data_IF_992381972665
#
_entry.id   IF_992381972665
#
_cell.length_a   1.000
_cell.length_b   1.000
_cell.length_c   1.000
_cell.angle_alpha   90.00
_cell.angle_beta   90.00
_cell.angle_gamma   90.00
#
_symmetry.space_group_name_H-M   'P 1'
#
loop_
_entity.id
_entity.type
_entity.pdbx_description
1 polymer ?
#
# COMPACT_ATOMS: atom_id res chain seq x y z
N UNK A 1 -14.94 -42.54 32.77
CA UNK A 1 -14.82 -42.35 32.14
C UNK A 1 -13.89 -40.65 31.78
N UNK A 2 -12.97 -40.33 31.95
CA UNK A 2 -12.20 -39.33 31.96
C UNK A 2 -11.28 -39.07 30.69
N UNK A 3 -12.01 -38.19 29.74
CA UNK A 3 -11.01 -38.13 28.26
C UNK A 3 -9.85 -36.25 29.14
N UNK A 4 -8.73 -36.11 29.23
CA UNK A 4 -7.94 -35.88 28.87
C UNK A 4 -7.37 -35.55 27.52
N UNK A 5 -8.17 -33.98 27.20
CA UNK A 5 -7.41 -33.89 25.71
C UNK A 5 -5.90 -33.07 26.15
N UNK A 6 -4.66 -33.70 24.94
CA UNK A 6 -3.96 -33.37 25.03
C UNK A 6 -3.82 -31.90 24.55
N UNK A 7 -3.63 -30.83 24.76
CA UNK A 7 -3.18 -29.52 23.93
C UNK A 7 -1.67 -28.90 23.68
N UNK A 8 -0.68 -28.82 23.45
CA UNK A 8 0.14 -28.48 23.46
C UNK A 8 1.63 -29.35 22.29
N UNK A 9 1.61 -28.76 21.30
CA UNK A 9 2.36 -28.71 20.35
C UNK A 9 2.18 -28.14 18.94
N UNK A 10 2.08 -26.51 18.91
CA UNK A 10 2.06 -25.81 17.71
C UNK A 10 2.65 -24.63 17.76
N UNK A 11 3.14 -24.13 18.52
CA UNK A 11 4.19 -23.40 18.96
C UNK A 11 5.52 -23.38 18.08
N UNK A 12 5.72 -24.65 18.21
CA UNK A 12 7.56 -24.72 17.65
C UNK A 12 7.48 -24.55 16.33
N UNK A 13 6.55 -24.43 15.24
CA UNK A 13 6.85 -24.52 13.80
C UNK A 13 7.22 -22.77 12.93
N UNK A 14 6.44 -22.03 14.02
CA UNK A 14 7.15 -20.83 13.50
C UNK A 14 8.61 -19.58 13.82
N UNK A 15 8.91 -20.74 14.97
CA UNK A 15 10.39 -20.14 15.31
C UNK A 15 11.03 -21.36 14.53
N UNK A 16 11.50 -21.65 13.57
CA UNK A 16 12.21 -22.29 12.65
C UNK A 16 11.87 -21.87 11.12
N UNK A 17 10.69 -21.41 10.39
CA UNK A 17 10.77 -20.73 9.60
C UNK A 17 11.31 -19.67 9.21
N UNK A 18 11.79 -18.45 10.84
CA UNK A 18 12.31 -17.23 10.90
C UNK A 18 13.71 -17.14 10.73
N UNK A 19 14.53 -18.78 11.31
CA UNK A 19 15.87 -18.88 11.23
C UNK A 19 16.25 -19.56 9.91
N UNK A 20 15.78 -20.00 9.04
CA UNK A 20 16.35 -20.02 7.66
C UNK A 20 15.97 -19.14 6.79
N UNK A 21 15.81 -17.75 7.18
CA UNK A 21 15.82 -16.93 6.12
C UNK A 21 16.56 -16.08 6.07
N UNK A 22 17.45 -15.99 7.06
CA UNK A 22 18.75 -15.08 7.73
C UNK A 22 20.49 -16.12 6.68
N UNK A 23 20.10 -17.25 6.28
CA UNK A 23 21.64 -17.72 5.30
C UNK A 23 21.85 -17.80 4.24
N UNK A 24 21.11 -17.01 3.43
CA UNK A 24 21.24 -17.45 1.69
C UNK A 24 21.55 -16.11 1.17
N UNK A 25 22.09 -15.41 1.41
CA UNK A 25 22.78 -14.09 0.85
C UNK A 25 24.10 -13.90 0.87
N UNK A 26 25.41 -14.95 0.44
CA UNK A 26 26.60 -14.71 -0.05
C UNK A 26 27.44 -15.64 -0.86
N UNK A 27 26.72 -15.60 -2.42
CA UNK A 27 27.98 -15.75 -3.11
C UNK A 27 27.86 -15.30 -4.79
N UNK A 28 28.14 -14.93 -5.58
CA UNK A 28 28.00 -14.68 -6.56
C UNK A 28 27.94 -13.17 -7.12
N UNK A 29 28.72 -12.02 -7.02
CA UNK A 29 29.60 -11.50 -8.28
C UNK A 29 30.70 -10.86 -8.00
N UNK A 30 31.32 -11.60 -8.56
CA UNK A 30 32.58 -10.96 -9.14
C UNK A 30 32.83 -11.05 -10.58
N UNK A 31 32.84 -10.19 -11.62
CA UNK A 31 33.74 -9.92 -12.80
C UNK A 31 33.34 -8.26 -13.22
N UNK A 32 34.95 -8.43 -13.85
CA UNK A 32 34.96 -6.97 -14.01
C UNK A 32 34.88 -7.06 -15.78
N UNK A 33 34.56 -5.99 -15.97
CA UNK A 33 34.67 -5.58 -17.68
C UNK A 33 34.41 -4.22 -17.53
N UNK A 34 36.25 -3.74 -17.95
CA UNK A 34 36.42 -2.01 -18.21
C UNK A 34 35.97 -2.19 -20.24
N UNK A 35 35.49 -0.97 -20.89
CA UNK A 35 35.43 -1.41 -21.61
C UNK A 35 35.20 0.27 -21.82
N UNK A 36 36.10 1.10 -22.29
CA UNK A 36 36.05 2.49 -23.06
C UNK A 36 36.15 1.98 -24.68
N UNK A 37 35.36 2.93 -25.38
CA UNK A 37 35.41 3.52 -26.87
C UNK A 37 34.52 4.40 -27.20
N UNK A 38 34.33 5.24 -27.13
CA UNK A 38 34.26 6.85 -27.96
C UNK A 38 33.58 6.15 -29.47
N UNK A 39 33.05 7.10 -29.58
CA UNK A 39 31.72 7.42 -31.07
C UNK A 39 30.65 8.63 -31.04
N UNK A 40 30.98 9.50 -31.41
CA UNK A 40 30.12 11.10 -31.83
C UNK A 40 29.30 10.43 -32.66
N UNK A 41 28.24 11.00 -32.57
CA UNK A 41 27.20 11.97 -33.50
C UNK A 41 26.00 12.17 -32.69
N UNK A 42 25.24 13.18 -32.81
CA UNK A 42 24.18 13.93 -32.44
C UNK A 42 24.09 14.77 -34.21
N UNK A 43 22.94 14.44 -34.73
CA UNK A 43 22.60 14.92 -35.49
C UNK A 43 20.93 15.75 -35.00
N UNK A 44 21.66 17.39 -35.37
CA UNK A 44 20.41 18.57 -34.99
C UNK A 44 19.30 17.94 -35.84
N UNK A 45 17.97 18.40 -34.73
CA UNK A 45 16.69 18.31 -35.15
C UNK A 45 16.43 19.42 -36.21
N UNK A 46 16.09 19.46 -37.39
CA UNK A 46 15.47 20.65 -37.56
C UNK A 46 13.79 20.80 -38.01
N UNK A 47 13.10 22.05 -38.24
CA UNK A 47 11.97 22.55 -37.44
C UNK A 47 11.49 22.45 -38.90
N UNK A 48 10.10 22.13 -38.74
CA UNK A 48 8.97 22.72 -39.11
C UNK A 48 7.32 21.91 -38.87
N UNK A 49 6.56 22.77 -38.05
CA UNK A 49 5.66 23.64 -38.46
C UNK A 49 4.51 23.42 -39.55
N UNK A 50 3.70 23.04 -39.52
CA UNK A 50 2.34 22.82 -40.24
C UNK A 50 0.68 23.12 -39.18
N UNK A 51 0.05 24.28 -39.04
CA UNK A 51 -1.43 24.39 -38.75
C UNK A 51 -2.35 23.80 -39.56
N UNK A 52 -3.49 22.97 -39.01
CA UNK A 52 -4.79 24.42 -38.64
C UNK A 52 -5.67 23.04 -38.78
N UNK A 53 -7.28 24.04 -38.04
CA UNK A 53 -8.28 23.68 -38.45
C UNK A 53 -8.69 22.99 -37.45
N UNK A 54 -9.96 23.57 -36.32
CA UNK A 54 -11.09 23.81 -36.73
C UNK A 54 -12.03 22.61 -37.48
N UNK A 55 -12.69 21.86 -36.31
CA UNK A 55 -14.25 22.32 -36.32
C UNK A 55 -15.38 21.57 -35.49
N UNK A 56 -16.78 22.52 -35.35
CA UNK A 56 -17.45 22.64 -34.17
C UNK A 56 -18.22 22.29 -34.15
N UNK A 57 -19.59 21.64 -33.07
CA UNK A 57 -20.87 21.56 -32.84
C UNK A 57 -21.62 20.71 -33.47
N UNK A 58 -22.67 20.23 -32.13
CA UNK A 58 -24.01 19.89 -32.49
C UNK A 58 -24.03 19.15 -31.16
N UNK A 59 -25.33 19.76 -29.89
CA UNK A 59 -26.45 20.41 -29.57
C UNK A 59 -26.93 19.17 -29.98
N UNK A 60 -27.80 18.55 -28.59
CA UNK A 60 -29.15 17.95 -28.56
C UNK A 60 -29.84 17.78 -27.06
N UNK A 61 -30.22 18.94 -26.65
CA UNK A 61 -31.79 19.13 -26.56
C UNK A 61 -32.82 18.57 -25.50
N UNK A 62 -32.98 18.72 -24.46
CA UNK A 62 -34.06 18.66 -24.09
C UNK A 62 -34.86 17.46 -23.29
N UNK A 63 -35.00 17.31 -22.04
CA UNK A 63 -36.58 18.04 -21.25
C UNK A 63 -37.00 16.53 -20.61
N UNK A 64 -37.40 16.55 -19.53
CA UNK A 64 -38.08 17.16 -19.18
C UNK A 64 -38.56 16.89 -17.23
N UNK A 65 -38.94 17.52 -16.23
CA UNK A 65 -39.30 17.54 -15.04
C UNK A 65 -40.45 15.78 -14.39
N UNK A 66 -40.03 15.24 -13.52
CA UNK A 66 -41.19 15.30 -11.99
C UNK A 66 -42.56 15.10 -12.53
N UNK A 67 -43.23 15.14 -11.36
CA UNK A 67 -43.22 14.69 -9.86
C UNK A 67 -44.16 14.00 -8.83
N UNK A 68 -44.56 13.62 -8.40
CA UNK A 68 -45.54 13.32 -6.63
C UNK A 68 -45.48 11.99 -6.18
N UNK A 69 -45.86 11.44 -5.42
CA UNK A 69 -45.82 11.96 -3.84
C UNK A 69 -46.12 11.06 -2.95
N UNK A 70 -45.56 11.63 -1.45
CA UNK A 70 -46.68 11.20 -0.53
C UNK A 70 -47.53 9.67 0.26
N UNK A 71 -47.51 8.94 1.41
CA UNK A 71 -47.55 9.19 2.69
C UNK A 71 -48.10 8.34 3.51
N UNK A 72 -47.56 7.17 4.40
CA UNK A 72 -47.98 7.72 5.81
C UNK A 72 -47.47 6.96 6.46
N UNK A 73 -46.50 6.87 7.79
CA UNK A 73 -47.11 6.95 9.60
C UNK A 73 -47.48 4.87 10.05
N UNK A 74 -46.33 5.11 10.82
CA UNK A 74 -47.29 4.90 12.23
C UNK A 74 -46.07 4.17 13.20
N UNK A 75 -45.77 4.76 14.20
CA UNK A 75 -45.45 4.13 15.41
C UNK A 75 -44.54 3.31 16.10
N UNK A 76 -43.98 3.73 16.71
CA UNK A 76 -42.80 2.80 18.19
C UNK A 76 -42.69 2.18 18.51
N UNK A 77 -42.17 2.04 19.08
CA UNK A 77 -41.32 1.03 20.10
C UNK A 77 -40.04 0.28 20.45
N UNK A 78 -38.90 0.60 20.70
CA UNK A 78 -37.99 -0.17 21.42
C UNK A 78 -36.36 0.39 21.19
N UNK A 79 -36.43 1.18 22.62
CA UNK A 79 -35.00 1.89 22.36
C UNK A 79 -33.88 0.66 22.86
N UNK A 80 -33.24 -0.54 21.87
CA UNK A 80 -32.25 -0.99 21.99
C UNK A 80 -30.96 -0.50 21.97
N UNK A 81 -30.68 -0.01 23.27
CA UNK A 81 -29.18 0.15 23.02
C UNK A 81 -28.10 -0.35 22.94
N UNK A 82 -28.20 -0.49 21.60
CA UNK A 82 -26.72 -1.34 20.86
C UNK A 82 -25.68 -0.69 21.33
N UNK A 83 -24.78 -1.13 21.85
CA UNK A 83 -23.53 -0.55 22.70
C UNK A 83 -22.82 0.02 20.96
N UNK A 84 -22.30 1.22 21.39
CA UNK A 84 -22.23 2.16 20.39
C UNK A 84 -20.60 1.48 20.55
N UNK A 85 -20.57 0.89 19.08
CA UNK A 85 -19.07 0.22 18.76
C UNK A 85 -18.32 1.37 18.29
N UNK A 86 -17.13 1.50 18.97
CA UNK A 86 -16.11 3.07 18.37
C UNK A 86 -15.92 2.39 17.44
N UNK A 87 -15.63 3.47 16.56
CA UNK A 87 -15.23 3.26 15.17
C UNK A 87 -14.38 2.32 15.46
N UNK A 88 -13.93 1.09 14.79
CA UNK A 88 -12.86 0.30 14.98
C UNK A 88 -12.10 0.90 14.00
N UNK A 89 -11.07 1.16 14.02
CA UNK A 89 -9.60 2.25 13.39
C UNK A 89 -8.90 1.33 12.48
N UNK A 90 -8.22 0.30 11.54
CA UNK A 90 -7.59 -0.48 10.91
C UNK A 90 -6.79 0.04 9.82
N UNK A 91 -5.63 0.19 9.82
CA UNK A 91 -4.24 1.06 9.23
C UNK A 91 -3.95 -0.23 8.22
N UNK A 92 -3.75 -0.33 6.98
CA UNK A 92 -2.89 -0.92 6.30
C UNK A 92 -1.78 -0.31 5.42
N UNK A 93 -0.80 -1.24 5.71
CA UNK A 93 0.97 -0.03 5.07
C UNK A 93 1.06 -1.70 3.97
N UNK A 94 1.24 -0.84 2.73
CA UNK A 94 1.23 -1.53 1.32
C UNK A 94 2.31 -1.37 0.62
N UNK A 95 3.87 -1.99 0.63
CA UNK A 95 4.34 -1.44 -0.54
C UNK A 95 4.14 -2.40 -1.75
N UNK A 96 3.89 -1.70 -2.37
CA UNK A 96 3.71 -2.52 -4.18
C UNK A 96 5.01 -2.36 -4.60
N UNK A 97 5.78 -3.11 -5.56
CA UNK A 97 6.70 -2.97 -6.15
C UNK A 97 6.44 -3.95 -7.37
N UNK A 98 7.38 -4.00 -8.96
CA UNK A 98 7.43 -5.14 -9.49
C UNK A 98 8.71 -5.70 -8.88
N UNK A 99 9.14 -6.71 -9.40
CA UNK A 99 10.02 -7.92 -9.54
C UNK A 99 11.22 -7.18 -9.73
N UNK A 100 11.34 -6.51 -11.14
CA UNK A 100 12.78 -5.49 -11.18
C UNK A 100 12.51 -4.51 -10.06
N UNK A 101 13.50 -4.35 -9.36
CA UNK A 101 13.64 -3.25 -8.33
C UNK A 101 15.09 -2.48 -8.31
N UNK A 102 14.59 -0.74 -8.51
CA UNK A 102 15.91 -0.35 -8.18
C UNK A 102 16.49 -0.14 -6.70
N UNK A 103 17.71 0.06 -6.34
CA UNK A 103 18.48 0.35 -5.33
C UNK A 103 17.28 0.80 -4.01
N UNK A 104 16.83 1.91 -4.83
CA UNK A 104 15.95 3.26 -3.78
C UNK A 104 14.40 2.35 -3.18
N UNK A 105 14.18 1.77 -4.25
CA UNK A 105 12.52 1.37 -4.16
C UNK A 105 13.32 0.04 -2.97
N UNK A 106 14.17 -0.92 -2.85
CA UNK A 106 14.51 -1.93 -2.39
C UNK A 106 14.51 -1.20 -0.68
N UNK A 107 15.37 -0.04 -0.54
CA UNK A 107 15.85 0.56 0.32
C UNK A 107 14.43 1.23 1.18
N UNK A 108 13.46 1.87 0.38
CA UNK A 108 11.83 1.90 0.56
C UNK A 108 11.57 0.67 1.69
N UNK A 109 11.09 -0.57 0.92
CA UNK A 109 10.33 -1.48 1.85
C UNK A 109 11.40 -2.01 2.66
N UNK A 110 13.03 -2.34 2.48
CA UNK A 110 13.34 -2.71 4.38
C UNK A 110 13.36 -1.36 4.91
N UNK A 111 13.01 -0.11 4.99
CA UNK A 111 12.90 0.47 5.93
C UNK A 111 11.83 1.00 6.52
N UNK A 112 10.70 0.61 5.59
CA UNK A 112 9.25 0.53 5.96
C UNK A 112 8.97 -0.43 7.28
N UNK A 113 9.13 -1.82 6.07
CA UNK A 113 9.18 -2.99 7.24
C UNK A 113 9.97 -2.75 8.06
N UNK A 114 11.17 -2.62 8.84
CA UNK A 114 11.90 -2.49 9.96
C UNK A 114 11.33 -1.63 10.66
N UNK A 115 10.80 -0.18 10.09
CA UNK A 115 9.79 0.54 11.11
C UNK A 115 8.72 -0.52 11.86
N UNK A 116 7.94 -0.81 10.70
CA UNK A 116 6.52 -1.37 11.43
C UNK A 116 6.74 -2.25 12.36
N UNK A 117 7.72 -3.44 12.23
CA UNK A 117 8.28 -4.83 13.25
C UNK A 117 9.18 -4.45 13.97
N UNK A 118 9.88 -3.04 14.34
CA UNK A 118 10.21 -2.77 15.76
C UNK A 118 9.45 -1.90 16.74
N UNK A 119 7.97 -1.23 15.83
CA UNK A 119 7.31 -0.70 16.86
C UNK A 119 6.07 -0.60 16.97
N UNK A 120 5.42 -1.70 16.14
CA UNK A 120 4.05 -1.73 16.25
C UNK A 120 3.64 -3.25 16.53
N UNK A 121 4.52 -4.33 16.93
CA UNK A 121 3.93 -5.58 16.95
C UNK A 121 2.54 -6.14 18.03
N UNK A 122 2.40 -5.18 19.04
CA UNK A 122 1.21 -5.47 19.25
C UNK A 122 0.08 -5.09 18.29
N UNK A 123 -0.09 -3.97 17.95
CA UNK A 123 -0.67 -3.71 16.80
C UNK A 123 -0.64 -4.50 15.41
N UNK A 124 0.45 -5.14 15.22
CA UNK A 124 0.08 -6.10 13.99
C UNK A 124 -0.43 -7.41 14.74
N UNK A 125 -0.25 -7.71 15.77
CA UNK A 125 -0.93 -8.83 16.17
C UNK A 125 -2.30 -8.82 16.84
N UNK A 126 -2.45 -7.87 17.19
CA UNK A 126 -3.86 -7.51 17.24
C UNK A 126 -4.83 -7.23 15.86
N UNK A 127 -4.38 -6.95 14.77
CA UNK A 127 -4.65 -6.93 13.79
C UNK A 127 -5.49 -5.76 12.55
N UNK A 128 -4.43 -4.81 14.36
CA UNK A 128 -4.52 -3.06 13.79
C UNK A 128 -3.90 -2.28 12.81
N UNK A 129 -3.11 -2.67 12.76
CA UNK A 129 -2.30 -2.74 11.48
C UNK A 129 -1.77 -3.78 10.79
N UNK A 130 -1.93 -3.65 8.99
CA UNK A 130 -1.41 -4.81 8.35
C UNK A 130 -0.49 -4.36 7.76
N UNK A 131 0.64 -4.69 7.50
CA UNK A 131 1.80 -4.57 6.85
C UNK A 131 2.20 -5.88 5.50
N UNK A 132 2.17 -5.41 4.33
CA UNK A 132 2.47 -6.38 3.02
C UNK A 132 3.75 -5.56 2.06
N UNK A 133 4.74 -6.37 1.91
CA UNK A 133 5.27 -5.80 0.39
C UNK A 133 4.63 -6.83 -0.95
N UNK A 134 4.10 -6.30 -1.70
CA UNK A 134 3.04 -6.95 -2.77
C UNK A 134 3.60 -6.52 -3.79
N UNK A 135 4.01 -7.68 -4.83
CA UNK A 135 4.54 -7.74 -6.17
C UNK A 135 3.57 -7.60 -7.11
N UNK A 136 3.83 -6.80 -7.65
CA UNK A 136 2.32 -5.94 -9.01
C UNK A 136 1.96 -7.12 -10.14
N UNK A 137 3.16 -7.37 -10.10
CA UNK A 137 3.51 -8.56 -11.39
C UNK A 137 3.13 -9.67 -11.15
N UNK A 138 2.43 -10.31 -10.22
CA UNK A 138 2.03 -11.36 -9.69
C UNK A 138 0.36 -11.42 -9.95
N UNK A 139 -0.37 -12.40 -10.48
CA UNK A 139 -1.81 -12.27 -10.62
C UNK A 139 -2.32 -12.97 -9.56
N UNK A 140 -2.00 -13.04 -8.73
CA UNK A 140 -3.16 -12.59 -7.17
C UNK A 140 -2.88 -11.88 -6.65
N UNK A 141 -2.27 -10.70 -6.90
CA UNK A 141 -1.94 -9.35 -6.39
C UNK A 141 -2.71 -8.43 -7.01
N UNK A 142 -3.24 -8.62 -8.71
CA UNK A 142 -3.64 -7.34 -9.43
C UNK A 142 -4.95 -6.95 -9.08
N UNK A 143 -5.88 -7.40 -8.39
CA UNK A 143 -7.04 -6.75 -7.84
C UNK A 143 -6.58 -6.09 -6.85
N UNK A 144 -5.44 -6.27 -6.13
CA UNK A 144 -5.40 -5.33 -4.92
C UNK A 144 -4.86 -4.12 -5.49
N UNK A 145 -3.26 -4.41 -6.36
CA UNK A 145 -2.91 -3.40 -7.12
C UNK A 145 -3.68 -2.66 -7.92
N UNK A 146 -4.91 -2.45 -8.41
CA UNK A 146 -5.54 -1.86 -9.08
C UNK A 146 -6.43 -1.27 -7.99
N UNK A 147 -6.81 -1.78 -7.07
CA UNK A 147 -7.56 -1.09 -6.21
C UNK A 147 -6.67 0.18 -5.41
N UNK A 148 -5.31 -0.11 -5.00
CA UNK A 148 -4.47 0.97 -4.58
C UNK A 148 -3.99 1.76 -6.06
N UNK A 149 -4.24 1.74 -6.99
CA UNK A 149 -3.80 2.29 -8.37
C UNK A 149 -2.26 1.97 -8.33
N UNK A 150 -1.66 1.38 -7.80
CA UNK A 150 0.05 0.72 -7.89
C UNK A 150 0.09 0.31 -8.95
N UNK A 151 1.20 0.64 -9.91
CA UNK A 151 1.67 0.92 -11.13
C UNK A 151 2.64 0.74 -11.15
N UNK A 152 3.58 0.51 -9.71
CA UNK A 152 5.15 0.17 -9.54
C UNK A 152 5.52 0.40 -8.16
N UNK A 153 6.87 0.65 -7.98
CA UNK A 153 7.10 0.32 -6.53
C UNK A 153 6.83 2.09 -5.71
N UNK A 154 5.91 1.80 -4.62
CA UNK A 154 5.23 2.94 -4.05
C UNK A 154 5.25 2.37 -3.03
N UNK A 155 4.74 3.09 -1.66
CA UNK A 155 4.33 2.94 -0.20
C UNK A 155 3.07 3.63 0.26
N UNK A 156 1.77 3.19 0.02
CA UNK A 156 0.49 3.26 0.66
C UNK A 156 0.40 2.73 1.91
N UNK A 157 -0.59 3.63 2.30
CA UNK A 157 -1.35 3.46 3.44
C UNK A 157 -2.49 3.46 3.31
N UNK A 158 -3.89 3.23 4.09
CA UNK A 158 -4.83 2.97 3.76
C UNK A 158 -5.13 2.73 5.11
N UNK A 159 -6.32 3.85 5.71
CA UNK A 159 -6.33 3.71 7.13
C UNK A 159 -8.15 3.59 6.58
N UNK A 160 -8.85 2.88 7.51
CA UNK A 160 -10.04 1.67 7.28
C UNK A 160 -10.67 2.22 8.61
N UNK A 161 -11.77 3.38 8.24
CA UNK A 161 -12.72 3.66 9.39
C UNK A 161 -14.25 3.53 9.18
N UNK A 162 -14.77 1.93 9.72
CA UNK A 162 -16.13 1.61 9.89
C UNK A 162 -16.30 1.09 8.30
N UNK A 163 -14.94 0.53 7.98
CA UNK A 163 -15.13 -0.22 6.61
C UNK A 163 -14.76 0.88 5.17
N UNK A 164 -14.44 1.81 5.23
CA UNK A 164 -14.47 2.85 4.64
C UNK A 164 -12.92 2.99 4.08
N UNK A 165 -12.60 2.62 3.41
CA UNK A 165 -11.45 3.47 2.78
C UNK A 165 -10.71 4.73 2.80
N UNK A 166 -9.85 5.03 3.17
CA UNK A 166 -8.63 6.34 2.59
C UNK A 166 -7.37 5.99 2.45
N UNK A 167 -7.11 5.78 1.49
CA UNK A 167 -5.67 5.31 0.38
C UNK A 167 -5.22 6.06 0.26
N UNK A 168 -3.79 6.47 0.83
CA UNK A 168 -2.81 7.33 0.30
C UNK A 168 -1.74 6.69 -0.02
N UNK A 169 -0.95 7.67 -0.95
CA UNK A 169 0.49 7.19 -1.37
C UNK A 169 1.68 8.07 -0.38
N UNK A 170 2.81 7.34 -0.03
CA UNK A 170 3.68 7.94 0.84
C UNK A 170 4.45 8.83 0.14
N UNK A 171 4.50 9.74 -0.72
CA UNK A 171 5.64 10.49 -1.35
C UNK A 171 6.70 10.68 -0.38
N UNK A 172 6.60 11.15 0.29
CA UNK A 172 7.76 11.60 1.64
C UNK A 172 9.28 10.73 1.70
N UNK A 173 8.81 9.70 1.34
CA UNK A 173 9.76 8.33 2.09
C UNK A 173 11.34 8.32 1.22
N UNK A 174 10.46 8.71 -0.47
CA UNK A 174 11.46 8.80 -1.64
C UNK A 174 12.89 9.44 -1.11
N UNK A 175 12.49 11.03 -0.28
CA UNK A 175 13.82 11.80 0.59
C UNK A 175 13.96 11.63 1.37
N UNK A 176 13.59 10.02 1.67
CA UNK A 176 14.00 10.03 3.19
C UNK A 176 15.55 8.61 3.34
N UNK A 177 15.54 8.01 2.14
CA UNK A 177 15.90 6.37 2.03
C UNK A 177 17.60 6.98 2.65
N UNK A 178 18.22 7.88 1.92
CA UNK A 178 19.99 7.97 2.42
C UNK A 178 19.74 8.42 4.44
N UNK A 179 18.73 8.29 5.14
CA UNK A 179 18.34 8.49 6.59
C UNK A 179 17.85 7.86 7.56
N UNK A 180 18.28 6.47 7.73
CA UNK A 180 17.23 5.73 7.81
C UNK A 180 16.73 6.02 9.42
N UNK A 181 17.38 7.10 10.23
CA UNK A 181 16.72 7.25 11.68
C UNK A 181 15.23 8.34 11.37
N UNK A 182 15.70 9.32 9.80
CA UNK A 182 14.45 10.26 9.42
C UNK A 182 13.35 10.12 9.11
N UNK A 183 14.14 8.24 8.11
CA UNK A 183 12.16 7.70 7.83
C UNK A 183 11.92 7.10 8.84
N UNK A 184 12.54 6.29 9.40
CA UNK A 184 12.07 5.55 10.76
C UNK A 184 11.19 6.46 11.65
N UNK A 185 11.43 8.06 11.79
CA UNK A 185 10.90 8.94 12.63
C UNK A 185 9.81 9.22 12.05
N UNK A 186 9.86 9.43 10.79
CA UNK A 186 8.69 9.90 9.88
C UNK A 186 7.13 8.93 9.75
N UNK A 187 7.87 7.73 9.36
CA UNK A 187 6.99 6.33 9.17
C UNK A 187 6.49 6.63 10.46
N UNK A 188 7.23 6.56 11.15
CA UNK A 188 6.44 5.91 12.93
C UNK A 188 5.29 6.89 13.26
N UNK A 189 5.68 8.52 13.06
CA UNK A 189 4.88 9.63 13.71
C UNK A 189 3.41 9.70 12.86
N UNK A 190 3.89 9.21 11.47
CA UNK A 190 2.44 9.04 10.72
C UNK A 190 1.47 7.88 11.33
N UNK A 191 2.08 6.70 11.06
CA UNK A 191 1.73 5.88 11.61
C UNK A 191 0.54 6.60 13.04
N UNK A 192 1.18 6.60 13.90
CA UNK A 192 0.73 7.19 15.27
C UNK A 192 -0.75 8.03 15.10
N UNK A 193 -0.37 9.01 14.58
CA UNK A 193 -1.21 10.16 14.67
C UNK A 193 -2.37 9.18 13.44
N UNK A 194 -2.82 8.35 12.72
CA UNK A 194 -3.21 7.75 11.77
C UNK A 194 -4.57 6.45 12.98
N UNK A 195 -3.38 6.03 14.24
CA UNK A 195 -4.28 5.20 14.95
C UNK A 195 -4.25 5.82 16.64
N UNK A 196 -3.63 6.93 16.74
CA UNK A 196 -4.40 7.78 17.97
C UNK A 196 -3.29 7.15 19.00
N UNK A 197 -1.82 7.39 19.02
CA UNK A 197 -0.72 7.10 19.51
C UNK A 197 -0.30 8.47 19.76
#
# INVERSE_FOLDING_TARGET
MNKKVIIGTIVGLIAVIVLTIMNNDQSQVVAKSENQLTGTQSPQAVSEVETVADQELIINKSVTEEPVAQTATVNTKASEVVPEKKPTTKVQVFLFHSTQRCSTCIAIGRLAGETIYEYYQPELRDGKIEFREVNIDLPENKALAQKFQASGSALFINKIINGQDDINEDTTVWRLTSNPDQFKSYLKNKINNLIGK
#
